data_IF_795208411765
#
_entry.id   IF_795208411765
#
_cell.length_a   1.000
_cell.length_b   1.000
_cell.length_c   1.000
_cell.angle_alpha   90.00
_cell.angle_beta   90.00
_cell.angle_gamma   90.00
#
_symmetry.space_group_name_H-M   'P 1'
#
loop_
_entity.id
_entity.type
_entity.pdbx_description
1 polymer ?
#
# COMPACT_ATOMS: atom_id res chain seq x y z
N UNK A 1 22.69 2.54 -16.99
CA UNK A 1 22.73 1.03 -16.99
C UNK A 1 22.89 -0.03 -15.74
N UNK A 2 23.95 0.57 -14.91
CA UNK A 2 24.63 0.30 -13.67
C UNK A 2 23.75 0.18 -12.19
N UNK A 3 23.10 1.31 -12.92
CA UNK A 3 21.93 2.10 -11.63
C UNK A 3 20.92 1.11 -11.47
N UNK A 4 20.23 0.92 -12.95
CA UNK A 4 19.13 0.18 -12.98
C UNK A 4 19.13 -1.30 -12.85
N UNK A 5 20.21 -1.95 -13.18
CA UNK A 5 20.53 -3.11 -12.52
C UNK A 5 20.54 -3.40 -11.17
N UNK A 6 21.18 -2.32 -10.11
CA UNK A 6 21.66 -2.55 -9.03
C UNK A 6 20.43 -2.45 -8.05
N UNK A 7 19.63 -1.31 -8.97
CA UNK A 7 17.98 -1.35 -8.29
C UNK A 7 16.91 -1.97 -8.20
N UNK A 8 16.87 -2.85 -9.67
CA UNK A 8 16.53 -4.14 -10.15
C UNK A 8 16.76 -5.39 -9.05
N UNK A 9 18.43 -6.04 -8.97
CA UNK A 9 18.43 -6.69 -8.25
C UNK A 9 18.33 -6.37 -6.20
N UNK A 10 18.99 -5.38 -5.79
CA UNK A 10 18.02 -5.15 -4.47
C UNK A 10 16.25 -5.03 -4.44
N UNK A 11 15.70 -4.26 -5.35
CA UNK A 11 14.11 -4.63 -4.95
C UNK A 11 13.74 -6.04 -5.15
N UNK A 12 14.16 -6.47 -6.30
CA UNK A 12 14.00 -8.26 -6.30
C UNK A 12 14.18 -8.83 -5.28
N UNK A 13 15.82 -8.96 -4.74
CA UNK A 13 16.00 -9.53 -3.49
C UNK A 13 15.20 -9.60 -2.17
N UNK A 14 14.83 -8.54 -2.26
CA UNK A 14 14.25 -7.75 -0.93
C UNK A 14 12.46 -8.78 -1.04
N UNK A 15 12.04 -8.29 -2.27
CA UNK A 15 10.94 -9.41 -2.58
C UNK A 15 10.64 -10.40 -2.28
N UNK A 16 11.66 -11.33 -3.19
CA UNK A 16 11.96 -13.02 -2.58
C UNK A 16 12.08 -13.35 -1.64
N UNK A 17 13.48 -12.19 -0.64
CA UNK A 17 13.92 -12.78 0.62
C UNK A 17 12.39 -12.84 1.26
N UNK A 18 12.00 -11.56 1.17
CA UNK A 18 10.87 -11.70 2.30
C UNK A 18 9.54 -11.84 1.89
N UNK A 19 9.09 -12.57 0.51
CA UNK A 19 8.56 -13.84 0.64
C UNK A 19 8.82 -14.85 1.28
N UNK A 20 9.64 -15.46 0.41
CA UNK A 20 10.67 -16.80 1.22
C UNK A 20 10.56 -16.96 2.73
N UNK A 21 10.65 -15.42 3.39
CA UNK A 21 10.69 -15.58 5.09
C UNK A 21 9.05 -15.85 5.61
N UNK A 22 7.94 -15.20 4.95
CA UNK A 22 6.72 -15.43 4.92
C UNK A 22 6.28 -16.61 4.61
N UNK A 23 6.42 -17.08 3.80
CA UNK A 23 6.30 -18.88 3.60
C UNK A 23 6.83 -19.14 4.57
N UNK A 24 8.16 -19.42 4.64
CA UNK A 24 9.13 -20.52 5.81
C UNK A 24 8.41 -20.34 7.45
N UNK A 25 7.56 -19.11 7.53
CA UNK A 25 7.60 -19.08 8.86
C UNK A 25 5.79 -19.45 8.95
N UNK A 26 5.29 -19.10 8.05
CA UNK A 26 4.18 -19.69 7.57
C UNK A 26 3.99 -21.53 8.17
N UNK A 27 5.25 -22.09 7.37
CA UNK A 27 5.06 -23.70 7.20
C UNK A 27 5.37 -23.46 8.49
N UNK A 28 6.53 -23.04 9.46
CA UNK A 28 7.04 -23.54 11.18
C UNK A 28 5.92 -23.11 12.20
N UNK A 29 5.14 -22.02 11.95
CA UNK A 29 4.38 -21.52 12.92
C UNK A 29 2.63 -22.20 12.47
N UNK A 30 2.90 -22.59 11.80
CA UNK A 30 1.21 -22.50 11.72
C UNK A 30 0.20 -21.15 11.20
N UNK A 31 0.75 -20.59 10.85
CA UNK A 31 -0.04 -19.09 10.89
C UNK A 31 -1.33 -19.54 10.04
N UNK A 32 -2.13 -19.02 10.16
CA UNK A 32 -3.29 -18.41 9.36
C UNK A 32 -3.34 -18.02 7.95
N UNK A 33 -4.52 -18.80 7.36
CA UNK A 33 -4.27 -17.63 5.69
C UNK A 33 -4.67 -16.16 5.73
N UNK A 34 -5.35 -15.95 6.65
CA UNK A 34 -5.40 -14.33 7.03
C UNK A 34 -4.13 -13.74 7.51
N UNK A 35 -3.38 -14.47 8.47
CA UNK A 35 -2.29 -13.79 8.41
C UNK A 35 -1.36 -13.66 7.75
N UNK A 36 -1.31 -14.66 6.87
CA UNK A 36 -0.30 -15.17 5.70
C UNK A 36 -0.46 -13.58 4.59
N UNK A 37 -2.11 -13.24 4.61
CA UNK A 37 -2.29 -12.41 3.68
C UNK A 37 -2.07 -11.22 4.39
N UNK A 38 -1.81 -11.14 5.47
CA UNK A 38 -1.76 -9.50 5.82
C UNK A 38 0.24 -9.64 5.51
N UNK A 39 0.75 -10.53 6.30
CA UNK A 39 1.92 -10.26 6.08
C UNK A 39 2.47 -9.98 4.35
N UNK A 40 1.64 -11.05 3.72
CA UNK A 40 2.35 -10.48 1.95
C UNK A 40 2.06 -8.63 1.78
N UNK A 41 0.69 -8.23 2.58
CA UNK A 41 0.44 -6.80 2.01
C UNK A 41 1.63 -6.14 2.79
N UNK A 42 2.02 -6.29 3.95
CA UNK A 42 3.00 -5.69 4.56
C UNK A 42 4.42 -5.52 4.17
N UNK A 43 5.02 -6.57 3.12
CA UNK A 43 5.78 -7.25 2.85
C UNK A 43 5.50 -6.73 1.07
N UNK A 44 4.51 -6.00 0.07
CA UNK A 44 4.30 -4.72 -0.75
C UNK A 44 4.65 -3.87 -0.24
N UNK A 45 4.01 -3.58 1.23
CA UNK A 45 4.16 -1.94 1.41
C UNK A 45 5.77 -1.46 1.43
N UNK A 46 6.96 -2.45 2.25
CA UNK A 46 7.89 -2.61 2.43
C UNK A 46 8.98 -2.49 1.64
N UNK A 47 7.96 -2.92 -0.34
CA UNK A 47 8.54 -2.99 -1.60
C UNK A 47 9.15 -2.04 -1.72
N UNK A 48 8.20 -0.40 -1.44
CA UNK A 48 8.15 0.83 -2.07
C UNK A 48 10.20 1.41 -1.26
N UNK A 49 10.36 0.66 -0.07
CA UNK A 49 11.09 1.75 0.37
C UNK A 49 12.12 0.79 -0.65
N UNK A 50 12.75 -0.63 -0.84
CA UNK A 50 13.96 -0.55 -1.94
C UNK A 50 13.63 0.35 -3.37
N UNK A 51 12.43 0.53 -3.67
CA UNK A 51 11.63 1.12 -4.91
C UNK A 51 12.45 2.39 -4.84
N UNK A 52 12.49 3.10 -3.44
CA UNK A 52 12.48 4.68 -3.73
C UNK A 52 13.47 5.09 -3.37
N UNK A 53 14.45 4.26 -2.51
CA UNK A 53 15.60 4.57 -1.97
C UNK A 53 17.23 4.01 -3.12
N UNK A 54 16.66 2.86 -3.85
CA UNK A 54 17.88 1.89 -4.46
C UNK A 54 18.08 2.77 -6.11
N UNK A 55 16.55 2.95 -6.74
CA UNK A 55 16.94 3.49 -7.83
C UNK A 55 17.18 5.19 -7.65
N UNK A 56 17.91 5.78 -8.42
CA UNK A 56 18.64 6.88 -8.50
C UNK A 56 17.20 8.22 -9.34
N UNK A 57 16.93 7.74 -10.07
CA UNK A 57 16.00 7.54 -11.10
C UNK A 57 14.38 7.40 -11.21
N UNK A 58 13.40 7.85 -11.29
CA UNK A 58 11.79 7.58 -11.45
C UNK A 58 11.37 7.07 -11.88
N UNK A 59 12.03 6.92 -13.70
CA UNK A 59 11.81 6.49 -14.80
C UNK A 59 12.51 4.76 -14.88
N UNK A 60 13.49 4.25 -14.22
CA UNK A 60 13.62 3.08 -13.34
C UNK A 60 13.01 2.47 -12.89
N UNK A 61 12.71 3.07 -11.68
CA UNK A 61 11.62 2.55 -10.96
C UNK A 61 10.19 1.95 -11.53
N UNK A 62 9.59 3.18 -12.51
CA UNK A 62 8.52 2.84 -13.60
C UNK A 62 8.73 1.57 -14.09
N UNK A 63 9.81 1.28 -15.03
CA UNK A 63 10.18 0.34 -15.69
C UNK A 63 10.05 -1.04 -14.94
N UNK A 64 10.86 -0.68 -13.63
CA UNK A 64 10.67 -1.96 -12.63
C UNK A 64 9.64 -2.53 -12.81
N UNK A 65 8.60 -1.34 -12.09
CA UNK A 65 7.29 -1.52 -11.58
C UNK A 65 6.94 -2.16 -12.85
N UNK A 66 6.42 -1.87 -14.09
CA UNK A 66 6.06 -2.70 -15.55
C UNK A 66 6.17 -3.57 -15.62
N UNK A 67 7.67 -4.05 -15.68
CA UNK A 67 8.32 -5.40 -15.79
C UNK A 67 7.29 -6.30 -14.39
N UNK A 68 7.45 -6.01 -13.51
CA UNK A 68 6.94 -7.17 -12.18
C UNK A 68 5.41 -6.97 -13.11
N UNK A 69 4.36 -5.60 -13.08
CA UNK A 69 3.48 -6.32 -13.78
C UNK A 69 3.23 -7.42 -15.05
N UNK A 70 4.24 -7.20 -15.54
CA UNK A 70 4.32 -7.85 -16.97
C UNK A 70 4.56 -9.60 -16.32
N UNK A 71 5.26 -9.88 -15.69
CA UNK A 71 5.48 -11.24 -14.97
C UNK A 71 4.56 -11.58 -14.02
N UNK A 72 3.78 -10.95 -13.45
CA UNK A 72 2.80 -11.47 -12.34
C UNK A 72 2.04 -11.56 -12.84
N UNK A 73 1.26 -10.92 -13.92
CA UNK A 73 -0.21 -10.87 -14.82
C UNK A 73 0.29 -12.47 -15.26
N UNK A 74 0.96 -12.77 -16.08
CA UNK A 74 0.73 -14.36 -16.48
C UNK A 74 0.70 -15.28 -15.88
N UNK A 75 1.98 -15.62 -14.34
CA UNK A 75 2.33 -15.73 -13.27
C UNK A 75 1.04 -16.36 -12.80
N UNK A 76 -0.02 -15.29 -11.93
CA UNK A 76 -1.45 -15.01 -11.37
C UNK A 76 -2.53 -15.94 -12.53
N UNK A 77 -2.45 -15.39 -13.51
CA UNK A 77 -3.35 -16.53 -14.40
C UNK A 77 -3.03 -17.96 -14.48
N UNK A 78 -2.06 -18.44 -14.68
CA UNK A 78 -1.52 -20.08 -14.42
C UNK A 78 -1.88 -20.34 -12.67
N UNK A 79 -1.45 -19.63 -11.90
CA UNK A 79 -1.71 -19.95 -10.53
C UNK A 79 -3.03 -20.00 -10.58
N UNK A 80 -3.98 -19.51 -10.62
CA UNK A 80 -5.45 -20.11 -10.46
C UNK A 80 -6.04 -21.29 -11.54
N UNK A 81 -5.13 -21.52 -12.97
CA UNK A 81 -5.33 -23.02 -13.17
C UNK A 81 -5.12 -24.19 -12.99
N UNK A 82 -4.00 -24.07 -11.91
CA UNK A 82 -3.15 -24.92 -11.28
C UNK A 82 -4.08 -25.51 -9.84
N UNK A 83 -4.92 -26.69 -9.58
CA UNK A 83 -5.58 -26.74 -8.48
C UNK A 83 -4.60 -27.14 -7.29
N UNK A 84 -3.33 -27.84 -7.85
CA UNK A 84 -1.84 -28.04 -6.24
C UNK A 84 -2.21 -26.17 -5.43
N UNK A 85 -1.86 -25.31 -6.46
CA UNK A 85 -1.51 -24.40 -5.96
C UNK A 85 -2.91 -23.49 -5.70
N UNK A 86 -3.99 -23.64 -6.20
CA UNK A 86 -5.05 -22.75 -5.14
C UNK A 86 -5.51 -22.94 -4.69
N UNK A 87 -4.71 -24.31 -3.40
CA UNK A 87 -5.41 -24.62 -2.14
C UNK A 87 -4.36 -23.54 -1.18
N UNK A 88 -3.37 -23.52 -1.80
CA UNK A 88 -2.26 -21.93 -0.76
C UNK A 88 -2.70 -20.77 -0.48
N UNK A 89 -3.81 -20.34 -1.49
CA UNK A 89 -3.94 -19.36 -1.29
C UNK A 89 -5.82 -19.34 -1.15
N UNK A 90 -6.16 -19.09 0.41
CA UNK A 90 -7.41 -19.08 0.36
C UNK A 90 -8.42 -17.89 0.41
N UNK A 91 -9.12 -17.53 -0.71
CA UNK A 91 -9.97 -16.80 -1.66
C UNK A 91 -11.12 -16.47 -0.55
N UNK A 92 -11.78 -15.49 -0.12
CA UNK A 92 -13.01 -15.29 0.13
C UNK A 92 -13.74 -14.83 -0.77
N UNK A 93 -13.57 -14.16 -1.80
CA UNK A 93 -14.13 -14.59 -3.51
C UNK A 93 -13.13 -15.04 -4.20
N UNK A 94 -13.67 -15.91 -5.87
CA UNK A 94 -13.29 -15.79 -6.83
C UNK A 94 -11.96 -14.54 -7.48
N UNK A 95 -10.94 -14.73 -7.66
CA UNK A 95 -10.24 -13.89 -8.31
C UNK A 95 -9.95 -12.58 -7.17
N UNK A 96 -9.74 -12.98 -5.76
CA UNK A 96 -9.59 -11.92 -5.01
C UNK A 96 -8.44 -11.84 -4.98
N UNK A 97 -7.42 -12.76 -4.94
CA UNK A 97 -5.81 -12.53 -5.15
C UNK A 97 -4.90 -11.99 -6.44
N UNK A 98 -6.02 -12.20 -7.58
CA UNK A 98 -5.53 -11.33 -8.59
C UNK A 98 -5.82 -10.06 -9.02
N UNK A 99 -6.60 -9.71 -8.34
CA UNK A 99 -7.61 -8.57 -8.44
C UNK A 99 -6.51 -7.84 -7.79
N UNK A 100 -6.33 -7.85 -6.24
CA UNK A 100 -5.51 -7.11 -5.41
C UNK A 100 -4.46 -6.77 -5.59
N UNK A 101 -3.25 -7.69 -6.25
CA UNK A 101 -2.41 -7.93 -6.55
C UNK A 101 -2.14 -6.96 -7.96
N UNK A 102 -2.80 -6.63 -8.95
CA UNK A 102 -3.01 -6.03 -9.95
C UNK A 102 -3.21 -4.80 -9.52
N UNK A 103 -3.61 -4.32 -8.85
CA UNK A 103 -4.62 -2.95 -8.15
C UNK A 103 -3.13 -2.77 -7.41
N UNK A 104 -2.29 -3.55 -6.53
CA UNK A 104 -1.54 -3.10 -5.63
C UNK A 104 -0.17 -2.55 -6.53
N UNK A 105 0.12 -3.65 -7.62
CA UNK A 105 1.15 -3.15 -8.88
C UNK A 105 0.79 -1.91 -9.42
N UNK A 106 -0.70 -2.09 -10.26
CA UNK A 106 -0.53 -0.64 -11.20
C UNK A 106 -0.71 0.77 -9.38
N UNK A 107 -0.99 0.78 -8.30
CA UNK A 107 -0.86 1.56 -7.73
C UNK A 107 0.57 1.58 -8.00
N UNK A 108 1.63 1.04 -7.19
CA UNK A 108 3.12 1.18 -7.30
C UNK A 108 3.38 1.76 -8.81
N UNK A 109 2.81 1.64 -9.46
CA UNK A 109 3.48 2.51 -10.76
C UNK A 109 3.07 3.81 -10.93
N UNK A 110 1.55 3.84 -10.67
CA UNK A 110 0.92 5.18 -10.41
C UNK A 110 1.66 6.19 -9.22
N UNK A 111 1.55 6.34 -8.42
CA UNK A 111 2.01 6.54 -7.90
C UNK A 111 3.65 7.37 -7.73
N UNK A 112 4.44 6.09 -8.70
CA UNK A 112 5.92 6.74 -9.03
C UNK A 112 6.06 7.54 -9.82
N UNK A 113 5.39 7.39 -10.75
CA UNK A 113 4.99 8.24 -12.13
C UNK A 113 4.30 9.28 -11.91
N UNK A 114 3.41 9.50 -10.77
CA UNK A 114 2.41 10.90 -10.54
C UNK A 114 3.53 11.50 -9.10
N UNK A 115 3.86 10.87 -8.06
CA UNK A 115 4.57 11.62 -6.97
C UNK A 115 5.92 12.06 -7.13
N UNK A 116 7.11 11.12 -7.55
CA UNK A 116 8.26 11.13 -8.03
C UNK A 116 8.61 11.22 -9.49
N UNK A 117 7.68 11.09 -10.47
CA UNK A 117 8.10 11.39 -11.84
C UNK A 117 7.63 13.04 -12.58
N UNK A 118 5.95 13.35 -12.04
CA UNK A 118 5.79 14.39 -12.15
C UNK A 118 5.71 15.17 -10.91
N UNK A 119 5.98 15.24 -9.76
CA UNK A 119 6.25 15.74 -8.93
C UNK A 119 7.62 16.01 -8.43
N UNK A 120 8.38 14.97 -8.56
CA UNK A 120 9.74 15.01 -8.35
C UNK A 120 10.30 14.30 -7.28
N UNK A 121 9.34 14.02 -6.42
CA UNK A 121 9.43 13.84 -5.12
C UNK A 121 9.28 12.55 -4.53
N UNK A 122 10.15 11.52 -4.42
CA UNK A 122 10.34 10.21 -4.09
C UNK A 122 9.42 10.19 -2.44
N UNK A 123 9.49 10.92 -1.78
CA UNK A 123 9.38 10.59 -0.14
C UNK A 123 7.43 11.00 -0.48
N UNK A 124 6.93 11.28 -1.25
CA UNK A 124 5.43 11.76 -1.60
C UNK A 124 5.29 10.09 -2.19
N UNK A 125 5.83 9.04 -2.48
CA UNK A 125 5.16 7.80 -3.07
C UNK A 125 5.02 7.03 -1.74
N UNK A 126 6.30 7.33 -0.86
CA UNK A 126 5.57 6.81 0.64
C UNK A 126 4.31 7.29 1.52
N UNK A 127 4.58 8.66 1.40
CA UNK A 127 3.72 9.47 2.18
C UNK A 127 2.05 8.45 1.89
N UNK A 128 2.05 8.93 0.25
CA UNK A 128 0.63 8.27 -0.35
C UNK A 128 0.17 6.86 -0.17
N UNK A 129 1.21 6.13 -0.23
CA UNK A 129 0.92 4.72 0.07
C UNK A 129 0.62 4.21 1.39
N UNK A 130 2.03 4.74 2.31
CA UNK A 130 1.46 4.40 3.73
C UNK A 130 0.48 5.16 4.65
N UNK A 131 -0.07 6.24 3.92
CA UNK A 131 -1.19 6.52 4.43
C UNK A 131 -2.47 5.94 4.40
N UNK A 132 -2.42 4.86 3.52
CA UNK A 132 -3.39 3.63 3.11
C UNK A 132 -3.02 2.43 3.89
N UNK A 133 -1.94 1.95 3.76
CA UNK A 133 -0.84 0.67 3.80
C UNK A 133 -0.97 0.11 5.20
N UNK A 134 -0.07 0.77 6.27
CA UNK A 134 -0.13 0.86 7.09
C UNK A 134 -1.78 0.89 8.05
N UNK A 135 -2.49 1.61 8.11
CA UNK A 135 -3.75 2.30 8.43
C UNK A 135 -4.61 1.00 7.93
N UNK A 136 -4.54 0.69 6.75
CA UNK A 136 -5.66 -0.72 6.71
C UNK A 136 -5.05 -1.94 7.30
N UNK A 137 -4.52 -2.11 7.91
CA UNK A 137 -3.50 -3.46 8.08
C UNK A 137 -3.65 -3.36 9.93
N UNK A 138 -3.43 -2.09 9.99
CA UNK A 138 -4.05 -2.23 11.50
C UNK A 138 -5.13 -1.95 12.02
N UNK A 139 -6.16 -0.59 11.18
CA UNK A 139 -7.83 -0.89 11.39
C UNK A 139 -8.25 -2.17 11.03
N UNK A 140 -7.60 -3.31 10.26
CA UNK A 140 -8.71 -4.82 10.27
C UNK A 140 -8.46 -5.27 11.28
N UNK A 141 -7.18 -5.51 12.11
CA UNK A 141 -6.62 -6.29 13.79
C UNK A 141 -7.78 -5.54 14.86
N UNK A 142 -7.73 -4.14 14.92
CA UNK A 142 -8.62 -3.45 15.59
C UNK A 142 -9.90 -3.30 15.59
N UNK A 143 -10.46 -3.45 14.30
CA UNK A 143 -11.96 -3.32 13.89
C UNK A 143 -12.19 -4.68 13.94
N UNK A 144 -11.75 -6.10 14.25
CA UNK A 144 -11.95 -7.13 14.33
C UNK A 144 -12.35 -7.38 15.88
N UNK A 145 -10.76 -6.66 16.70
CA UNK A 145 -11.02 -7.39 18.30
C UNK A 145 -11.78 -6.01 18.66
N UNK A 146 -11.90 -4.97 18.67
CA UNK A 146 -12.79 -3.94 19.39
C UNK A 146 -13.72 -3.23 18.97
N UNK A 147 -14.34 -3.47 17.11
CA UNK A 147 -15.15 -3.20 16.86
C UNK A 147 -16.80 -2.95 17.01
N UNK A 148 -16.84 -2.84 18.12
CA UNK A 148 -18.31 -2.72 18.90
C UNK A 148 -19.57 -1.72 17.77
N UNK A 149 -19.08 -0.88 17.42
CA UNK A 149 -19.96 0.06 16.72
C UNK A 149 -19.62 -0.01 15.50
N UNK A 150 -20.77 -0.59 14.41
CA UNK A 150 -21.20 -0.48 13.15
C UNK A 150 -21.23 0.78 12.51
N UNK A 151 -20.03 1.06 11.33
CA UNK A 151 -20.76 1.98 10.62
C UNK A 151 -21.95 2.13 9.73
N UNK A 152 -22.89 2.31 10.03
CA UNK A 152 -24.73 2.53 9.11
C UNK A 152 -24.68 3.92 8.38
N UNK A 153 -23.75 3.68 7.85
CA UNK A 153 -23.45 4.32 6.08
C UNK A 153 -23.83 3.92 4.76
N UNK A 154 -24.57 4.80 4.33
CA UNK A 154 -24.81 4.34 2.74
C UNK A 154 -23.89 3.41 2.00
N UNK A 155 -22.97 4.58 2.12
CA UNK A 155 -21.78 3.98 0.89
C UNK A 155 -20.59 3.49 1.30
N UNK A 156 -20.36 3.41 3.08
CA UNK A 156 -19.47 2.43 3.85
C UNK A 156 -20.06 0.92 3.59
N UNK A 157 -18.51 0.32 3.51
CA UNK A 157 -18.98 -1.33 3.81
C UNK A 157 -19.23 -1.61 5.29
N UNK A 158 -20.46 -2.76 4.54
CA UNK A 158 -21.24 -3.19 6.12
C UNK A 158 -20.07 -3.65 7.35
N UNK A 159 -19.05 -4.04 6.58
CA UNK A 159 -18.09 -4.73 7.99
C UNK A 159 -17.28 -3.97 8.66
N UNK A 160 -17.14 -2.37 7.98
CA UNK A 160 -16.35 -1.58 9.06
C UNK A 160 -16.60 -1.39 10.33
N UNK A 161 -16.41 -0.59 11.02
CA UNK A 161 -16.30 -0.10 12.62
C UNK A 161 -16.12 1.30 12.66
N UNK A 162 -16.49 2.24 13.60
CA UNK A 162 -16.02 3.35 14.02
C UNK A 162 -14.31 3.27 14.73
N UNK A 163 -14.30 2.68 15.32
CA UNK A 163 -13.05 1.59 15.78
C UNK A 163 -12.11 1.57 15.30
N UNK A 164 -12.30 1.08 14.37
CA UNK A 164 -11.32 0.61 13.12
C UNK A 164 -10.85 1.49 12.29
N UNK A 165 -12.06 2.25 11.92
CA UNK A 165 -11.92 3.65 10.84
C UNK A 165 -10.79 4.72 11.67
N UNK A 166 -11.39 5.00 13.42
CA UNK A 166 -10.46 5.94 13.72
C UNK A 166 -9.09 5.54 14.00
N UNK A 167 -8.89 4.22 14.34
CA UNK A 167 -7.83 3.51 14.05
C UNK A 167 -6.97 3.85 12.44
N UNK A 168 -7.63 3.72 11.57
CA UNK A 168 -6.89 3.88 10.21
C UNK A 168 -6.45 5.59 9.84
N UNK A 169 -7.63 6.35 10.56
CA UNK A 169 -7.09 7.91 10.62
C UNK A 169 -5.77 8.23 11.42
N UNK A 170 -5.61 7.58 12.42
CA UNK A 170 -4.75 7.83 13.26
C UNK A 170 -3.50 7.11 12.53
N UNK A 171 -3.24 5.97 12.03
CA UNK A 171 -2.26 5.41 11.57
C UNK A 171 -1.68 6.49 10.23
N UNK A 172 -3.22 6.48 9.16
CA UNK A 172 -2.76 7.53 8.21
C UNK A 172 -1.93 8.59 8.50
N UNK A 173 -2.52 9.63 9.84
CA UNK A 173 -2.24 10.50 10.45
C UNK A 173 -0.75 10.57 10.57
N UNK A 174 -0.05 9.40 11.40
CA UNK A 174 0.89 9.27 12.16
C UNK A 174 2.29 8.86 10.42
N UNK A 175 2.27 8.30 10.02
CA UNK A 175 2.52 7.73 8.20
C UNK A 175 2.90 8.73 7.96
N UNK A 176 1.98 9.64 7.09
CA UNK A 176 2.25 11.08 6.51
C UNK A 176 3.01 12.13 7.32
N UNK A 177 2.51 12.37 8.06
CA UNK A 177 3.64 13.37 9.38
C UNK A 177 5.03 12.91 9.66
N UNK A 178 4.69 11.80 9.64
CA UNK A 178 6.67 11.13 9.96
C UNK A 178 7.12 11.53 8.32
N UNK A 179 6.40 10.58 7.49
CA UNK A 179 7.06 11.17 6.09
C UNK A 179 7.52 12.37 5.68
N UNK A 180 6.54 13.62 6.03
CA UNK A 180 6.89 15.30 5.67
C UNK A 180 7.79 15.22 6.80
N UNK A 181 8.15 15.20 7.99
CA UNK A 181 9.23 15.28 9.07
C UNK A 181 10.72 14.40 8.07
N UNK A 182 10.45 13.54 7.73
CA UNK A 182 11.73 12.89 6.96
C UNK A 182 12.07 13.87 5.61
N UNK A 183 11.18 14.07 5.09
CA UNK A 183 10.79 14.94 3.97
C UNK A 183 12.19 16.68 4.15
N UNK A 184 11.32 17.16 4.92
CA UNK A 184 11.72 18.29 5.51
C UNK A 184 10.95 19.37 4.17
N UNK A 185 11.49 20.69 4.96
CA UNK A 185 10.41 21.35 3.45
C UNK A 185 9.14 22.21 4.20
N UNK A 186 8.71 21.57 5.13
CA UNK A 186 7.27 22.06 5.54
C UNK A 186 7.51 22.48 7.05
N UNK A 187 6.51 23.75 7.15
CA UNK A 187 6.49 24.42 8.56
C UNK A 187 5.49 22.87 9.81
N UNK A 188 5.93 22.80 11.07
CA UNK A 188 5.09 21.88 11.69
C UNK A 188 3.54 21.92 11.30
N UNK A 189 3.15 23.53 11.77
CA UNK A 189 1.52 23.22 11.74
C UNK A 189 1.16 22.88 10.22
N UNK A 190 1.76 23.16 9.30
CA UNK A 190 1.29 22.92 8.01
C UNK A 190 1.61 20.99 7.39
N UNK A 191 2.76 20.62 8.16
CA UNK A 191 2.69 19.38 8.34
C UNK A 191 1.63 18.52 9.01
N UNK A 192 1.29 18.95 10.14
CA UNK A 192 0.25 18.49 11.17
C UNK A 192 -1.52 18.35 10.20
N UNK A 193 -1.72 20.08 9.53
CA UNK A 193 -2.36 19.99 8.90
C UNK A 193 -2.68 19.37 7.98
N UNK A 194 -1.98 18.91 6.88
CA UNK A 194 -1.73 18.35 5.71
C UNK A 194 -1.68 16.55 5.85
N UNK A 195 -1.67 16.38 7.09
CA UNK A 195 -1.54 15.17 7.73
C UNK A 195 -2.97 14.44 7.77
N UNK A 196 -3.18 15.37 8.80
CA UNK A 196 -4.61 15.39 8.90
C UNK A 196 -5.70 15.24 7.79
N UNK A 197 -6.20 15.92 7.02
CA UNK A 197 -6.58 15.98 6.07
C UNK A 197 -6.37 14.89 4.60
N UNK A 198 -5.25 14.35 4.52
CA UNK A 198 -5.10 13.22 3.82
C UNK A 198 -5.11 11.76 4.58
N UNK A 199 -4.55 12.17 6.08
CA UNK A 199 -5.65 10.81 6.52
C UNK A 199 -6.92 10.27 6.74
N UNK A 200 -7.67 11.88 7.09
CA UNK A 200 -8.77 12.08 6.36
C UNK A 200 -9.68 11.60 5.83
N UNK A 201 -9.00 11.76 4.72
CA UNK A 201 -9.37 11.81 2.79
C UNK A 201 -9.54 10.12 2.84
N UNK A 202 -7.98 9.54 3.10
CA UNK A 202 -7.54 8.18 3.09
C UNK A 202 -8.62 7.01 3.69
N UNK A 203 -8.94 7.74 4.95
CA UNK A 203 -9.46 7.19 5.69
C UNK A 203 -11.49 6.76 5.34
N UNK A 204 -11.70 8.25 4.75
CA UNK A 204 -12.96 7.97 4.01
C UNK A 204 -12.70 7.42 2.55
N UNK A 205 -12.06 7.06 1.83
CA UNK A 205 -11.88 6.38 0.98
C UNK A 205 -11.67 4.89 1.37
N UNK A 206 -11.41 4.51 2.31
CA UNK A 206 -11.45 3.11 2.87
C UNK A 206 -12.61 2.63 3.10
N UNK A 207 -13.51 3.39 3.92
CA UNK A 207 -14.53 3.40 4.12
C UNK A 207 -15.41 2.78 3.18
N UNK A 208 -15.63 3.71 1.74
CA UNK A 208 -16.47 3.47 0.86
C UNK A 208 -15.79 2.49 -0.29
N UNK A 209 -14.85 2.10 0.23
CA UNK A 209 -13.93 1.18 -1.17
C UNK A 209 -14.43 -0.25 -0.96
N UNK A 210 -14.70 -1.14 -1.95
CA UNK A 210 -15.08 -2.40 -1.86
C UNK A 210 -14.53 -3.42 -2.76
N UNK A 211 -14.49 -4.71 -2.28
CA UNK A 211 -14.37 -6.04 -2.84
C UNK A 211 -12.34 -5.73 -3.08
N UNK A 212 -11.71 -5.03 -2.15
CA UNK A 212 -10.30 -4.87 -2.78
C UNK A 212 -10.15 -3.59 -3.33
N UNK A 213 -10.61 -2.70 -3.93
CA UNK A 213 -10.74 -1.69 -4.65
C UNK A 213 -9.34 -0.93 -3.52
N UNK A 214 -9.93 -0.72 -2.42
CA UNK A 214 -8.72 0.64 -1.18
C UNK A 214 -7.41 0.34 -1.51
N UNK A 215 -6.93 -0.69 -2.40
CA UNK A 215 -5.35 -0.49 -2.94
C UNK A 215 -5.24 -0.04 -3.99
N UNK A 216 -5.88 0.39 -4.46
CA UNK A 216 -5.26 1.22 -5.58
C UNK A 216 -6.14 3.07 -5.34
N UNK A 217 -7.69 2.41 -4.45
CA UNK A 217 -8.65 4.01 -4.58
C UNK A 217 -8.05 4.81 -3.11
N UNK A 218 -7.33 4.26 -2.49
CA UNK A 218 -7.01 4.85 -1.03
C UNK A 218 -5.55 5.55 -1.25
N UNK A 219 -4.22 4.79 -2.16
CA UNK A 219 -3.10 5.85 -2.55
C UNK A 219 -3.64 6.76 -3.55
N UNK A 220 -4.47 6.75 -3.96
CA UNK A 220 -4.94 7.89 -5.27
C UNK A 220 -5.59 9.16 -4.30
N UNK A 221 -6.70 8.45 -3.74
CA UNK A 221 -7.27 9.90 -2.42
C UNK A 221 -6.14 9.95 -2.00
N UNK A 222 -5.10 10.03 -1.32
CA UNK A 222 -4.13 10.14 -0.68
C UNK A 222 -3.29 11.30 -1.53
N UNK A 223 -3.26 10.60 -2.89
CA UNK A 223 -2.23 11.61 -3.58
C UNK A 223 -3.03 12.80 -4.27
N UNK A 224 -4.02 12.61 -4.18
CA UNK A 224 -5.10 13.89 -4.91
C UNK A 224 -5.02 15.19 -3.35
N UNK A 225 -4.62 14.50 -2.43
CA UNK A 225 -5.12 15.58 -1.32
C UNK A 225 -3.41 16.37 -0.79
N UNK A 226 -2.63 15.09 -0.88
CA UNK A 226 -1.20 15.20 -0.11
C UNK A 226 -0.52 16.55 -1.22
N UNK A 227 -0.97 16.13 -2.64
CA UNK A 227 0.04 16.50 -3.63
C UNK A 227 -0.19 18.18 -3.62
N UNK A 228 -1.21 18.68 -3.84
CA UNK A 228 -1.98 20.11 -3.82
C UNK A 228 -1.55 21.08 -2.70
N UNK A 229 -1.63 20.17 -1.76
CA UNK A 229 -1.31 20.89 -0.52
C UNK A 229 0.07 20.80 -0.11
N UNK A 230 1.33 19.65 -0.09
CA UNK A 230 1.96 20.19 -0.32
C UNK A 230 3.12 21.51 -1.18
N UNK A 231 2.60 21.23 -2.17
CA UNK A 231 2.88 22.41 -3.51
C UNK A 231 2.42 23.75 -2.70
N UNK A 232 1.11 24.32 -2.16
CA UNK A 232 0.80 24.62 -1.50
C UNK A 232 1.36 25.36 -0.67
N UNK A 233 1.97 24.56 0.43
CA UNK A 233 2.80 25.12 1.78
C UNK A 233 4.42 24.75 2.04
N UNK A 234 4.82 23.99 0.98
CA UNK A 234 5.97 23.31 0.88
C UNK A 234 6.86 23.35 0.13
N UNK A 235 6.48 24.28 -1.38
CA UNK A 235 6.89 24.74 -2.29
C UNK A 235 7.54 24.14 -3.13
#
# INVERSE_FOLDING_TARGET
MRDFLLGSSVATAYIVIAIALAVLVQRLCRISSEALRKTLHFILLGSYIPLTVAFSVWWHAAIFASVLIALVFPFLLILNRVPLLSGLLVERWRGEYFGSMMMALFAMLITVCVCWGYCGDRYLVLASVYAWGIGDGVAALVGRRYGNHKILWRFADAHKSVEGSLCMLACSFLSVFTLLIIRGGISMPAGILISLLTGAATTLGEMCARNGLDTLVCPTVAMGVLLPLVRLFGG
#
